data_IF_307719904384
#
_entry.id   IF_307719904384
#
_cell.length_a   1.000
_cell.length_b   1.000
_cell.length_c   1.000
_cell.angle_alpha   90.00
_cell.angle_beta   90.00
_cell.angle_gamma   90.00
#
_symmetry.space_group_name_H-M   'P 1'
#
loop_
_entity.id
_entity.type
_entity.pdbx_description
1 polymer ?
#
# COMPACT_ATOMS: atom_id res chain seq x y z
N UNK A 1 4.45 11.82 9.58
CA UNK A 1 4.67 12.60 8.90
C UNK A 1 3.66 11.72 7.32
N UNK A 2 2.80 11.90 6.18
CA UNK A 2 2.53 10.99 5.58
C UNK A 2 3.92 11.28 4.44
N UNK A 3 5.11 10.80 3.91
CA UNK A 3 6.00 10.67 3.15
C UNK A 3 5.67 10.42 1.99
N UNK A 4 5.57 11.49 1.17
CA UNK A 4 5.25 11.60 -0.34
C UNK A 4 6.81 11.07 -1.24
N UNK A 5 6.70 11.45 -2.31
CA UNK A 5 7.89 11.50 -3.39
C UNK A 5 8.29 12.73 -3.38
N UNK A 6 7.53 13.87 -3.10
CA UNK A 6 7.98 14.99 -3.21
C UNK A 6 8.73 15.48 -1.82
N UNK A 7 8.30 14.83 -0.40
CA UNK A 7 9.25 15.04 0.95
C UNK A 7 10.36 14.98 0.22
N UNK A 8 11.34 13.79 -0.27
CA UNK A 8 12.26 13.83 -0.58
C UNK A 8 13.14 14.75 -1.49
N UNK A 9 12.21 15.33 -2.28
CA UNK A 9 12.90 16.65 -3.58
C UNK A 9 12.52 18.06 -2.30
N UNK A 10 12.18 18.16 -1.46
CA UNK A 10 12.34 19.47 -0.78
C UNK A 10 13.21 19.44 0.61
N UNK A 11 14.27 18.39 0.64
CA UNK A 11 15.03 18.37 2.09
C UNK A 11 16.31 18.14 1.50
N UNK A 12 17.23 18.99 1.31
CA UNK A 12 18.79 19.07 1.19
C UNK A 12 18.89 17.84 1.26
N UNK A 13 20.29 17.79 0.17
CA UNK A 13 20.96 16.61 0.04
C UNK A 13 21.88 16.22 0.70
N UNK A 14 22.02 17.06 1.80
CA UNK A 14 23.28 16.86 2.94
C UNK A 14 21.92 16.32 4.16
N UNK A 15 20.66 16.21 3.98
CA UNK A 15 19.97 15.07 5.05
C UNK A 15 19.73 13.68 5.12
N UNK A 16 20.83 13.15 6.10
CA UNK A 16 21.15 11.64 5.91
C UNK A 16 20.37 11.07 6.16
N UNK A 17 19.15 11.65 7.14
CA UNK A 17 17.84 10.91 7.59
C UNK A 17 17.06 10.80 6.59
N UNK A 18 16.82 11.36 5.95
CA UNK A 18 16.21 11.64 4.52
C UNK A 18 16.20 11.26 3.48
N UNK A 19 17.31 10.97 2.98
CA UNK A 19 18.53 10.31 1.82
C UNK A 19 18.10 8.78 2.54
N UNK A 20 18.26 8.33 3.59
CA UNK A 20 18.15 6.99 4.24
C UNK A 20 16.64 6.50 3.87
N UNK A 21 15.93 7.23 4.58
CA UNK A 21 14.03 6.56 4.76
C UNK A 21 13.29 7.14 3.43
N UNK A 22 13.89 8.55 2.78
CA UNK A 22 12.77 9.05 2.19
C UNK A 22 13.32 8.57 0.43
N UNK A 23 14.43 8.54 -0.24
CA UNK A 23 14.66 8.29 -1.35
C UNK A 23 13.66 7.60 -1.84
N UNK A 24 12.99 7.71 -2.84
CA UNK A 24 12.15 6.73 -3.90
C UNK A 24 12.57 5.81 -4.68
N UNK A 25 13.82 5.99 -5.37
CA UNK A 25 14.57 5.63 -5.78
C UNK A 25 15.95 4.68 -6.04
N UNK A 26 16.56 4.42 -4.86
CA UNK A 26 17.69 3.57 -4.53
C UNK A 26 17.57 2.20 -5.37
N UNK A 27 18.36 1.86 -6.40
CA UNK A 27 18.84 1.12 -7.13
C UNK A 27 19.84 0.23 -7.13
N UNK A 28 20.52 0.52 -5.34
CA UNK A 28 21.85 0.40 -4.64
C UNK A 28 21.58 -0.53 -3.49
N UNK A 29 20.52 -0.64 -3.38
CA UNK A 29 20.21 -1.31 -1.83
C UNK A 29 20.30 -0.75 -0.59
N UNK A 30 20.86 0.51 -1.13
CA UNK A 30 20.89 1.29 0.35
C UNK A 30 19.16 1.84 1.44
N UNK A 31 18.36 1.15 0.61
CA UNK A 31 16.91 1.27 0.99
C UNK A 31 16.73 -0.25 1.53
N UNK A 32 17.07 -0.87 2.23
CA UNK A 32 16.64 -2.15 3.15
C UNK A 32 14.98 -2.53 2.63
N UNK A 33 14.33 -1.41 3.50
CA UNK A 33 13.11 -1.46 3.71
C UNK A 33 11.95 -1.26 2.21
N UNK A 34 12.98 -0.60 1.18
CA UNK A 34 11.80 -0.91 -0.43
C UNK A 34 12.58 -1.56 -1.29
N UNK A 35 13.66 -2.51 -1.19
CA UNK A 35 14.62 -3.39 -1.88
C UNK A 35 15.31 -4.21 -1.37
N UNK A 36 14.72 -5.82 -1.42
CA UNK A 36 15.47 -6.95 -0.94
C UNK A 36 16.54 -7.20 -2.48
N UNK A 37 17.00 -8.07 -1.88
CA UNK A 37 17.44 -9.31 -2.63
C UNK A 37 17.29 -10.21 -2.45
N UNK A 38 16.66 -10.70 -3.90
CA UNK A 38 16.03 -12.06 -4.18
C UNK A 38 16.83 -12.90 -5.32
N UNK A 39 16.67 -14.02 -5.13
CA UNK A 39 17.53 -14.96 -6.25
C UNK A 39 16.51 -15.66 -7.42
N UNK A 40 17.16 -15.07 -8.55
CA UNK A 40 16.14 -14.94 -9.78
C UNK A 40 16.14 -16.79 -10.20
N UNK A 41 15.97 -17.82 -11.02
CA UNK A 41 15.58 -19.04 -12.01
C UNK A 41 17.11 -19.62 -11.93
N UNK A 42 18.53 -18.74 -12.23
CA UNK A 42 19.31 -18.89 -12.56
C UNK A 42 20.29 -19.10 -11.18
N UNK A 43 19.85 -19.00 -10.02
CA UNK A 43 20.50 -18.63 -9.26
C UNK A 43 20.92 -17.50 -8.96
N UNK A 44 21.00 -16.23 -9.95
CA UNK A 44 21.65 -14.79 -9.48
C UNK A 44 20.84 -14.39 -8.55
N UNK A 45 21.24 -13.55 -7.75
CA UNK A 45 20.81 -12.25 -6.84
C UNK A 45 20.34 -11.11 -7.70
N UNK A 46 18.92 -10.40 -7.69
CA UNK A 46 18.52 -9.29 -8.22
C UNK A 46 17.88 -8.77 -7.34
N UNK A 47 17.96 -7.32 -7.44
CA UNK A 47 16.86 -6.50 -6.21
C UNK A 47 15.44 -6.44 -6.81
N UNK A 48 15.19 -6.96 -6.13
CA UNK A 48 13.25 -7.02 -6.06
C UNK A 48 12.50 -5.87 -4.89
N UNK A 49 11.83 -5.10 -5.56
CA UNK A 49 10.32 -4.47 -4.42
C UNK A 49 10.36 -5.01 -3.10
N UNK A 50 10.46 -4.32 -2.15
CA UNK A 50 10.14 -4.82 -1.05
C UNK A 50 8.46 -5.82 -0.46
N UNK A 51 7.88 -4.37 -1.18
CA UNK A 51 6.50 -4.56 -1.49
C UNK A 51 5.98 -4.16 -2.56
N UNK A 52 4.43 -4.35 -2.91
CA UNK A 52 4.02 -4.78 -4.13
C UNK A 52 3.77 -2.69 -3.89
N UNK A 53 4.39 -2.32 -5.23
CA UNK A 53 3.87 -0.98 -4.69
C UNK A 53 2.51 -0.27 -6.04
N UNK A 54 1.80 -1.60 -6.66
CA UNK A 54 0.21 -1.39 -7.42
C UNK A 54 -0.19 -1.31 -5.97
N UNK A 55 0.05 -2.34 -5.49
CA UNK A 55 -1.21 -2.43 -4.11
C UNK A 55 -1.26 -1.33 -3.11
N UNK A 56 0.44 -0.17 -2.90
CA UNK A 56 0.11 0.84 -2.21
C UNK A 56 -0.11 1.77 -2.70
N UNK A 57 -0.50 2.01 -4.36
CA UNK A 57 -1.21 2.88 -4.98
C UNK A 57 -2.51 3.03 -4.54
N UNK A 58 -2.88 1.32 -5.38
CA UNK A 58 -3.96 1.41 -5.14
C UNK A 58 -4.71 1.77 -3.78
N UNK A 59 -4.04 1.54 -2.37
CA UNK A 59 -4.02 1.85 -1.16
C UNK A 59 -4.30 3.52 -0.91
N UNK A 60 -3.14 3.96 -1.67
CA UNK A 60 -3.17 5.76 -1.12
C UNK A 60 -4.05 6.61 -2.01
N UNK A 61 -4.65 5.75 -3.20
CA UNK A 61 -5.83 6.51 -4.23
C UNK A 61 -7.29 6.07 -3.19
N UNK A 62 -7.55 5.14 -2.41
CA UNK A 62 -8.22 5.00 -1.38
C UNK A 62 -8.43 6.14 -0.20
N UNK A 63 -6.93 6.28 -0.23
CA UNK A 63 -6.71 7.24 1.32
C UNK A 63 -6.87 8.35 0.69
N UNK A 64 -6.76 8.47 -0.60
CA UNK A 64 -6.85 10.30 -0.72
C UNK A 64 -7.95 11.44 -0.28
N UNK A 65 -9.26 10.83 -0.14
CA UNK A 65 -10.23 11.24 0.39
C UNK A 65 -10.14 11.95 1.73
N UNK A 66 -9.10 10.85 2.23
CA UNK A 66 -9.35 11.09 4.15
C UNK A 66 -7.53 11.95 4.24
N UNK A 67 -7.38 12.10 2.72
CA UNK A 67 -5.42 12.25 2.92
C UNK A 67 -5.70 13.87 3.67
N UNK A 68 -6.29 14.96 4.42
CA UNK A 68 -6.70 16.02 5.00
C UNK A 68 -6.33 15.98 6.23
N UNK A 69 -7.16 15.43 7.11
CA UNK A 69 -7.53 14.73 8.31
C UNK A 69 -6.33 13.58 8.94
N UNK A 70 -5.77 12.54 8.01
CA UNK A 70 -4.62 11.63 8.02
C UNK A 70 -3.40 12.44 8.38
N UNK A 71 -2.86 13.48 7.20
CA UNK A 71 -1.61 14.27 7.32
C UNK A 71 -1.55 15.28 8.92
N UNK A 72 -2.61 15.28 9.28
CA UNK A 72 -2.68 16.29 10.60
C UNK A 72 -2.54 15.21 11.98
N UNK A 73 -2.56 13.79 11.72
CA UNK A 73 -2.71 12.92 13.10
C UNK A 73 -1.31 12.89 13.44
N UNK A 74 -0.73 12.76 14.93
CA UNK A 74 0.11 11.54 14.74
C UNK A 74 0.35 10.39 14.64
N UNK A 75 1.71 9.63 14.93
CA UNK A 75 1.50 8.77 13.83
C UNK A 75 0.54 7.42 14.86
N UNK A 76 0.88 7.86 16.41
CA UNK A 76 -0.10 6.39 17.01
C UNK A 76 -1.44 6.66 16.59
N UNK A 77 -2.14 7.71 16.28
CA UNK A 77 -3.62 8.08 16.07
C UNK A 77 -3.85 8.05 14.40
N UNK A 78 -2.96 8.00 13.53
CA UNK A 78 -2.23 7.99 12.18
C UNK A 78 -2.91 5.97 11.85
N UNK A 79 -1.66 4.98 13.08
CA UNK A 79 -1.69 4.00 12.63
C UNK A 79 -3.14 2.90 13.44
N UNK A 80 -3.82 3.72 14.46
CA UNK A 80 -4.95 3.66 14.79
C UNK A 80 -6.13 3.93 13.75
N UNK A 81 -6.03 4.58 13.12
CA UNK A 81 -7.13 5.24 12.16
C UNK A 81 -6.75 4.20 11.10
N UNK A 82 -6.03 3.98 10.68
CA UNK A 82 -5.84 3.16 9.45
C UNK A 82 -6.47 1.74 9.44
N UNK A 83 -5.87 1.24 10.63
CA UNK A 83 -6.02 -0.39 10.88
C UNK A 83 -7.74 -0.52 11.37
N UNK A 84 -8.51 0.53 11.48
CA UNK A 84 -9.75 0.83 12.31
C UNK A 84 -10.19 0.44 10.74
N UNK A 85 -9.72 1.21 9.96
CA UNK A 85 -10.70 2.10 8.22
C UNK A 85 -10.57 0.63 7.36
N UNK A 86 -9.26 -0.13 7.55
CA UNK A 86 -8.73 -1.56 6.71
C UNK A 86 -9.84 -2.32 7.35
N UNK A 87 -9.85 -2.76 8.73
CA UNK A 87 -11.09 -3.46 9.13
C UNK A 87 -12.44 -3.07 8.68
N UNK A 88 -12.79 -2.62 8.83
CA UNK A 88 -14.40 -2.12 8.30
C UNK A 88 -14.37 -2.37 6.62
N UNK A 89 -13.34 -2.08 6.29
CA UNK A 89 -13.66 -1.97 4.59
C UNK A 89 -13.60 -3.54 4.20
N UNK A 90 -12.79 -4.21 5.08
CA UNK A 90 -12.60 -5.80 4.63
C UNK A 90 -14.06 -6.59 4.99
N UNK A 91 -14.75 -5.97 5.89
CA UNK A 91 -15.89 -6.31 6.36
C UNK A 91 -17.07 -6.08 5.27
N UNK A 92 -17.12 -4.93 4.87
CA UNK A 92 -18.00 -4.45 4.02
C UNK A 92 -17.86 -5.04 2.31
N UNK A 93 -16.77 -5.38 2.10
CA UNK A 93 -16.25 -6.23 1.16
C UNK A 93 -16.31 -7.50 0.63
N UNK A 94 -16.23 -8.06 1.88
CA UNK A 94 -16.59 -9.45 2.41
C UNK A 94 -18.18 -9.31 2.17
N UNK A 95 -19.12 -9.00 2.78
CA UNK A 95 -20.43 -9.17 2.57
C UNK A 95 -21.06 -8.75 1.23
N UNK A 96 -20.56 -7.67 0.49
CA UNK A 96 -20.99 -7.62 -0.91
C UNK A 96 -20.50 -8.55 -1.84
N UNK A 97 -19.62 -9.59 -1.76
CA UNK A 97 -18.83 -10.35 -2.20
C UNK A 97 -19.68 -11.74 -2.38
N UNK A 98 -20.33 -11.86 -0.97
CA UNK A 98 -21.41 -12.82 -0.50
C UNK A 98 -22.64 -13.02 -1.12
N UNK A 99 -23.02 -11.50 -1.20
CA UNK A 99 -24.32 -11.05 -1.52
C UNK A 99 -23.94 -11.16 -3.63
N UNK A 100 -23.18 -11.31 -3.78
CA UNK A 100 -22.81 -11.11 -5.41
C UNK A 100 -22.84 -12.63 -5.89
N UNK A 101 -22.17 -13.41 -4.84
CA UNK A 101 -21.81 -14.74 -5.26
C UNK A 101 -23.41 -15.49 -5.07
N UNK A 102 -24.31 -15.02 -3.94
CA UNK A 102 -25.83 -15.22 -3.55
C UNK A 102 -26.62 -14.69 -4.64
N UNK A 103 -26.62 -13.76 -5.41
CA UNK A 103 -27.27 -13.20 -6.86
C UNK A 103 -27.10 -14.49 -7.78
N UNK A 104 -25.81 -13.97 -8.18
CA UNK A 104 -25.10 -15.25 -9.23
C UNK A 104 -25.43 -16.50 -9.11
N UNK A 105 -25.78 -17.11 -8.17
CA UNK A 105 -26.13 -18.49 -7.49
C UNK A 105 -27.95 -18.56 -8.02
N UNK A 106 -28.60 -17.23 -7.82
CA UNK A 106 -30.06 -16.85 -7.89
C UNK A 106 -30.27 -17.34 -9.17
N UNK A 107 -29.51 -16.66 -10.06
CA UNK A 107 -29.51 -16.35 -11.66
C UNK A 107 -29.40 -17.82 -12.29
N UNK A 108 -28.28 -18.19 -11.73
CA UNK A 108 -27.97 -19.86 -12.83
C UNK A 108 -29.73 -20.83 -12.38
N UNK A 109 -29.84 -20.71 -11.33
CA UNK A 109 -30.67 -21.51 -10.74
C UNK A 109 -32.02 -21.14 -11.72
N UNK A 110 -32.54 -19.96 -11.72
CA UNK A 110 -33.50 -19.19 -12.91
C UNK A 110 -33.28 -19.93 -14.74
N UNK A 111 -32.12 -19.84 -15.02
CA UNK A 111 -32.11 -19.96 -16.19
C UNK A 111 -31.91 -21.70 -16.00
N UNK A 112 -32.23 -22.48 -15.50
CA UNK A 112 -32.20 -24.13 -15.63
C UNK A 112 -33.87 -24.64 -14.96
N UNK A 113 -34.83 -23.56 -14.94
CA UNK A 113 -35.80 -23.64 -15.19
C UNK A 113 -36.90 -23.67 -16.18
#
# INVERSE_FOLDING_TARGET
FIVDTYHYNNHKESDELCRKWCNPAPMDGSQPNLVIIAIDAEGRPYLKRAFNTQVCEQLNAWLGGFAAILKRMTANNFNWMIHVMLYYHTQIVQSKQQRNEEDEDEDEQEEEE
#
